data_IF_336830387008
#
_entry.id   IF_336830387008
#
_cell.length_a   1.000
_cell.length_b   1.000
_cell.length_c   1.000
_cell.angle_alpha   90.00
_cell.angle_beta   90.00
_cell.angle_gamma   90.00
#
_symmetry.space_group_name_H-M   'P 1'
#
loop_
_entity.id
_entity.type
_entity.pdbx_description
1 polymer ?
#
# COMPACT_ATOMS: atom_id res chain seq x y z
N UNK A 1 30.75 -18.50 -19.24
CA UNK A 1 30.15 -19.51 -18.51
C UNK A 1 31.05 -19.28 -17.07
N UNK A 2 29.69 -18.54 -16.33
CA UNK A 2 29.99 -17.61 -15.09
C UNK A 2 29.61 -18.91 -13.87
N UNK A 3 30.69 -19.44 -12.99
CA UNK A 3 30.34 -19.70 -11.99
C UNK A 3 29.89 -19.04 -10.66
N UNK A 4 28.71 -19.20 -10.58
CA UNK A 4 28.11 -18.35 -9.31
C UNK A 4 28.01 -18.90 -8.39
N UNK A 5 29.49 -18.58 -7.11
CA UNK A 5 29.39 -19.44 -6.32
C UNK A 5 28.32 -19.15 -5.35
N UNK A 6 27.18 -19.93 -4.99
CA UNK A 6 26.47 -19.83 -3.94
C UNK A 6 27.02 -19.64 -2.67
N UNK A 7 27.13 -18.42 -2.28
CA UNK A 7 27.82 -18.56 -1.13
C UNK A 7 26.94 -18.98 -0.02
N UNK A 8 26.48 -19.82 0.78
CA UNK A 8 25.32 -20.71 1.67
C UNK A 8 25.09 -20.08 2.80
N UNK A 9 23.96 -19.66 2.49
CA UNK A 9 23.02 -18.51 3.95
C UNK A 9 23.83 -19.52 5.06
N UNK A 10 24.63 -18.63 5.96
CA UNK A 10 24.69 -18.67 7.34
C UNK A 10 23.32 -19.27 7.76
N UNK A 11 23.65 -20.69 7.78
CA UNK A 11 22.81 -21.19 9.04
C UNK A 11 22.87 -20.23 10.16
N UNK A 12 21.70 -20.08 10.81
CA UNK A 12 22.19 -19.53 12.33
C UNK A 12 22.04 -20.82 12.91
N UNK A 13 23.05 -21.09 14.19
CA UNK A 13 23.14 -22.39 14.76
C UNK A 13 21.85 -22.59 15.23
N UNK A 14 20.95 -23.64 15.19
CA UNK A 14 20.05 -23.61 15.97
C UNK A 14 20.08 -23.64 17.92
N UNK A 15 19.57 -23.08 18.64
CA UNK A 15 19.36 -22.84 19.80
C UNK A 15 19.49 -23.72 20.60
N UNK A 16 19.20 -25.26 19.82
CA UNK A 16 19.39 -26.55 20.37
C UNK A 16 20.87 -27.09 20.41
N UNK A 17 21.67 -26.62 19.12
CA UNK A 17 23.14 -26.71 18.93
C UNK A 17 23.97 -25.87 19.91
N UNK A 18 23.44 -24.08 20.20
CA UNK A 18 24.24 -23.24 21.15
C UNK A 18 23.72 -23.96 22.38
N UNK A 19 22.86 -24.39 23.12
CA UNK A 19 22.87 -25.48 24.29
C UNK A 19 24.07 -26.46 24.65
N UNK A 20 23.63 -26.88 23.26
CA UNK A 20 24.96 -27.88 23.38
C UNK A 20 26.50 -27.45 23.41
N UNK A 21 26.76 -26.68 22.68
CA UNK A 21 27.96 -26.07 22.78
C UNK A 21 28.12 -25.04 24.08
N UNK A 22 27.22 -24.52 24.79
CA UNK A 22 27.38 -23.80 25.86
C UNK A 22 27.35 -25.18 27.71
N UNK A 23 27.30 -26.22 27.04
CA UNK A 23 27.42 -27.15 28.06
C UNK A 23 28.61 -27.61 27.82
N UNK A 24 29.59 -27.57 26.52
CA UNK A 24 30.28 -28.21 26.44
C UNK A 24 31.63 -27.09 26.76
N UNK A 25 31.25 -25.73 26.70
CA UNK A 25 32.22 -24.56 27.33
C UNK A 25 32.41 -24.93 28.71
N UNK A 26 31.21 -25.31 29.54
CA UNK A 26 31.18 -24.83 30.48
C UNK A 26 31.56 -26.11 31.35
N UNK A 27 31.74 -27.57 30.89
CA UNK A 27 32.67 -28.61 31.34
C UNK A 27 34.11 -28.07 30.97
N UNK A 28 34.63 -27.80 29.84
CA UNK A 28 35.82 -27.43 29.54
C UNK A 28 36.27 -25.90 30.26
N UNK A 29 35.09 -25.81 31.16
CA UNK A 29 35.83 -24.10 31.97
C UNK A 29 35.94 -25.14 33.29
N UNK A 30 35.01 -25.45 33.43
CA UNK A 30 34.96 -26.65 34.81
C UNK A 30 36.63 -27.16 35.18
N UNK A 31 36.82 -27.67 33.87
CA UNK A 31 38.13 -28.59 33.67
C UNK A 31 39.20 -27.47 34.40
N UNK A 32 39.01 -26.41 33.98
CA UNK A 32 40.40 -25.45 33.79
C UNK A 32 40.38 -25.07 35.26
N UNK A 33 39.49 -24.52 35.77
CA UNK A 33 39.44 -24.23 37.28
C UNK A 33 39.65 -25.01 38.05
N UNK A 34 40.13 -26.34 38.12
CA UNK A 34 40.42 -27.39 39.22
C UNK A 34 41.75 -27.25 38.50
N UNK A 35 42.73 -26.67 39.25
CA UNK A 35 44.32 -26.67 40.05
C UNK A 35 44.49 -27.98 40.27
N UNK A 36 44.85 -29.09 39.35
CA UNK A 36 45.15 -30.42 40.61
C UNK A 36 46.24 -30.29 41.04
N UNK A 37 47.22 -29.62 41.36
CA UNK A 37 48.67 -29.48 41.93
C UNK A 37 48.08 -28.90 43.14
N UNK A 38 47.26 -27.55 43.73
CA UNK A 38 46.96 -27.01 44.69
C UNK A 38 46.29 -28.20 45.47
N UNK A 39 44.99 -28.69 44.79
CA UNK A 39 44.27 -30.12 45.40
C UNK A 39 45.58 -30.92 46.26
N UNK A 40 46.01 -31.15 45.05
CA UNK A 40 46.82 -32.34 46.15
C UNK A 40 47.97 -32.06 47.12
N UNK A 41 48.16 -30.81 47.12
CA UNK A 41 49.33 -30.49 48.36
C UNK A 41 48.01 -29.50 49.33
N UNK A 42 47.10 -29.49 48.88
CA UNK A 42 45.89 -29.01 49.96
C UNK A 42 45.28 -30.36 50.83
N UNK A 43 45.43 -31.79 49.87
CA UNK A 43 44.75 -32.68 50.37
C UNK A 43 45.96 -33.92 51.26
N UNK A 44 46.78 -33.52 50.52
CA UNK A 44 48.63 -34.65 51.22
C UNK A 44 49.59 -33.81 51.99
N UNK A 45 49.24 -32.12 52.01
CA UNK A 45 50.22 -31.42 52.72
C UNK A 45 52.02 -31.82 52.73
N UNK A 46 52.47 -32.05 53.41
CA UNK A 46 53.94 -32.47 53.10
C UNK A 46 54.28 -33.55 52.38
N UNK A 47 53.35 -34.48 52.63
CA UNK A 47 53.31 -35.90 51.43
C UNK A 47 52.90 -35.61 50.44
N UNK A 48 52.56 -34.29 49.72
CA UNK A 48 52.38 -34.41 48.29
C UNK A 48 53.68 -34.17 47.58
N UNK A 49 55.13 -33.81 48.24
CA UNK A 49 56.24 -34.07 47.82
C UNK A 49 56.79 -34.96 47.88
N UNK A 50 56.07 -36.25 48.23
CA UNK A 50 56.56 -37.83 47.57
C UNK A 50 56.06 -37.86 46.22
N UNK A 51 55.02 -36.94 45.91
CA UNK A 51 54.24 -37.21 44.54
C UNK A 51 55.45 -36.47 43.32
N UNK A 52 55.55 -35.15 43.65
CA UNK A 52 56.96 -34.12 42.67
C UNK A 52 57.80 -34.99 42.43
N UNK A 53 57.55 -35.65 40.71
CA UNK A 53 58.77 -36.37 40.26
C UNK A 53 59.82 -35.29 39.71
N UNK A 54 61.02 -35.92 40.56
CA UNK A 54 62.51 -35.44 40.26
C UNK A 54 62.72 -34.64 38.81
N UNK A 55 62.00 -35.59 37.98
CA UNK A 55 62.62 -35.67 36.89
C UNK A 55 61.87 -35.05 35.76
N UNK A 56 62.47 -34.31 35.07
CA UNK A 56 60.95 -32.76 34.36
C UNK A 56 60.12 -33.89 32.71
N UNK A 57 60.56 -34.83 32.86
CA UNK A 57 60.13 -35.58 31.32
C UNK A 57 58.97 -37.05 31.69
N UNK A 58 58.87 -37.08 33.23
CA UNK A 58 57.72 -37.97 33.47
C UNK A 58 56.45 -37.26 33.91
N UNK A 59 55.46 -37.37 33.64
CA UNK A 59 54.16 -36.59 34.04
C UNK A 59 53.94 -37.25 35.64
N UNK A 60 53.79 -37.18 36.58
CA UNK A 60 53.13 -37.39 37.62
C UNK A 60 52.20 -38.58 37.81
N UNK A 61 51.87 -40.17 37.83
CA UNK A 61 51.58 -40.95 37.84
C UNK A 61 49.65 -40.26 38.82
N UNK A 62 50.34 -39.26 39.26
CA UNK A 62 48.71 -38.84 40.26
C UNK A 62 47.69 -37.93 39.45
N UNK A 63 48.65 -37.01 39.06
CA UNK A 63 48.05 -36.22 38.21
C UNK A 63 47.34 -36.49 37.01
N UNK A 64 47.93 -37.94 36.43
CA UNK A 64 47.56 -38.25 35.23
C UNK A 64 46.33 -39.42 36.05
N UNK A 65 46.08 -39.63 37.10
CA UNK A 65 45.26 -40.31 37.75
C UNK A 65 43.98 -39.44 37.31
N UNK A 66 44.39 -38.56 38.39
CA UNK A 66 43.62 -37.29 38.73
C UNK A 66 42.64 -37.01 37.31
N UNK A 67 43.69 -36.35 36.66
CA UNK A 67 43.22 -35.98 35.18
C UNK A 67 42.23 -36.55 34.15
N UNK A 68 42.70 -38.11 34.56
CA UNK A 68 41.70 -39.48 33.28
C UNK A 68 40.53 -39.84 34.40
N UNK A 69 40.34 -39.03 35.99
CA UNK A 69 39.04 -38.87 36.07
C UNK A 69 38.00 -38.05 35.99
N UNK A 70 38.87 -36.91 35.65
CA UNK A 70 37.77 -35.68 35.65
C UNK A 70 37.02 -35.53 34.32
N UNK A 71 37.94 -36.22 33.09
CA UNK A 71 37.68 -36.45 31.75
C UNK A 71 36.70 -37.48 32.01
N UNK A 72 36.65 -38.74 32.22
CA UNK A 72 35.42 -39.50 32.89
C UNK A 72 34.15 -38.78 32.94
N UNK A 73 34.51 -37.98 34.53
CA UNK A 73 32.99 -36.99 35.28
C UNK A 73 32.35 -36.47 33.98
N UNK A 74 33.04 -35.54 33.76
CA UNK A 74 33.07 -34.37 32.21
C UNK A 74 32.17 -35.75 31.04
N UNK A 75 32.45 -36.47 30.45
CA UNK A 75 32.21 -37.62 29.85
C UNK A 75 30.70 -38.24 30.64
N UNK A 76 31.11 -38.42 32.13
CA UNK A 76 29.25 -39.04 32.33
C UNK A 76 28.48 -37.69 32.35
N UNK A 77 28.63 -36.71 33.06
CA UNK A 77 28.34 -35.22 33.09
C UNK A 77 27.26 -35.19 31.71
N UNK A 78 28.57 -34.75 30.56
CA UNK A 78 27.60 -34.68 29.39
C UNK A 78 26.77 -35.50 28.93
N UNK A 79 26.69 -37.26 28.78
CA UNK A 79 26.19 -37.57 28.82
C UNK A 79 24.86 -37.83 29.11
N UNK A 80 24.84 -37.99 30.75
CA UNK A 80 23.44 -37.39 31.57
C UNK A 80 22.48 -36.33 31.65
N UNK A 81 23.63 -35.28 30.50
CA UNK A 81 22.91 -34.12 30.36
C UNK A 81 22.15 -33.81 28.92
N UNK A 82 22.51 -34.58 28.04
CA UNK A 82 22.05 -35.31 26.71
C UNK A 82 21.17 -36.30 26.97
N UNK A 83 21.11 -37.39 27.30
CA UNK A 83 20.11 -38.29 27.74
C UNK A 83 18.65 -37.45 28.52
N UNK A 84 18.92 -36.50 29.10
CA UNK A 84 18.06 -35.86 30.06
C UNK A 84 17.58 -34.49 29.10
N UNK A 85 17.98 -34.24 28.20
CA UNK A 85 17.58 -33.33 26.82
C UNK A 85 16.79 -33.96 25.90
N UNK A 86 17.01 -34.72 25.44
CA UNK A 86 16.90 -35.84 25.06
C UNK A 86 15.23 -36.72 25.17
N UNK A 87 15.20 -37.15 26.63
CA UNK A 87 14.37 -37.47 27.06
C UNK A 87 12.87 -36.34 27.17
N UNK A 88 13.52 -35.48 27.75
CA UNK A 88 12.88 -33.93 27.58
C UNK A 88 11.88 -33.48 26.70
N UNK A 89 12.55 -34.19 25.07
CA UNK A 89 12.29 -33.56 23.81
C UNK A 89 12.52 -32.16 23.88
N UNK A 90 13.67 -31.58 24.49
CA UNK A 90 13.42 -30.25 24.59
C UNK A 90 14.63 -29.67 22.99
N UNK A 91 14.72 -30.60 21.83
CA UNK A 91 14.95 -30.45 20.42
C UNK A 91 13.59 -29.78 20.03
N UNK A 92 12.91 -30.29 20.15
CA UNK A 92 11.62 -30.10 19.38
C UNK A 92 10.59 -29.16 19.99
N UNK A 93 11.37 -28.87 21.22
CA UNK A 93 10.47 -27.79 22.20
C UNK A 93 11.34 -26.39 21.67
N UNK A 94 12.68 -26.07 21.63
CA UNK A 94 13.20 -25.39 21.17
C UNK A 94 13.31 -24.48 19.41
N UNK A 95 13.02 -26.20 18.32
CA UNK A 95 12.86 -26.04 17.50
C UNK A 95 11.61 -25.18 17.20
N UNK A 96 10.42 -26.00 17.80
CA UNK A 96 9.10 -24.96 18.27
C UNK A 96 8.75 -23.49 18.34
N UNK A 97 9.77 -23.53 19.39
CA UNK A 97 10.42 -22.24 19.46
C UNK A 97 11.09 -20.67 18.71
N UNK A 98 11.56 -21.24 17.98
CA UNK A 98 12.67 -20.95 16.71
C UNK A 98 11.66 -20.52 15.58
N UNK A 99 10.54 -21.40 15.60
CA UNK A 99 9.79 -21.49 14.31
C UNK A 99 8.54 -20.52 14.94
N UNK A 100 8.43 -19.98 15.85
CA UNK A 100 7.09 -18.85 16.44
C UNK A 100 8.10 -17.87 16.42
N UNK A 101 9.00 -16.97 16.78
CA UNK A 101 9.89 -16.70 16.18
C UNK A 101 10.46 -16.31 15.24
N UNK A 102 10.71 -17.04 13.92
CA UNK A 102 10.65 -16.54 12.87
C UNK A 102 9.04 -16.24 12.38
N UNK A 103 7.97 -16.90 12.75
CA UNK A 103 6.71 -16.61 12.17
C UNK A 103 6.06 -15.31 13.14
N UNK A 104 6.59 -14.39 13.87
CA UNK A 104 6.52 -13.36 14.54
C UNK A 104 7.47 -11.88 14.15
N UNK A 105 8.81 -12.09 13.34
CA UNK A 105 9.37 -11.03 12.74
C UNK A 105 8.73 -11.61 11.60
N UNK A 106 8.06 -12.71 10.82
CA UNK A 106 8.18 -12.42 9.59
C UNK A 106 6.60 -11.63 9.43
N UNK A 107 5.75 -11.59 10.61
CA UNK A 107 4.24 -10.68 10.85
C UNK A 107 4.40 -9.34 10.58
N UNK A 108 5.80 -8.86 12.02
CA UNK A 108 6.02 -7.76 12.53
C UNK A 108 6.24 -7.32 10.95
N UNK A 109 7.29 -7.93 10.03
CA UNK A 109 7.53 -6.75 8.84
C UNK A 109 6.46 -6.82 7.74
N UNK A 110 5.80 -7.82 7.72
CA UNK A 110 4.76 -7.19 6.36
C UNK A 110 3.88 -6.16 7.47
N UNK A 111 3.77 -6.38 8.48
CA UNK A 111 2.89 -5.15 9.25
C UNK A 111 3.80 -3.55 8.74
N UNK A 112 4.65 -3.46 9.20
CA UNK A 112 5.90 -2.68 8.77
C UNK A 112 5.51 -1.86 7.23
N UNK A 113 5.75 -2.71 6.56
CA UNK A 113 5.88 -2.60 5.30
C UNK A 113 4.01 -2.47 5.14
N UNK A 114 3.33 -3.17 5.36
CA UNK A 114 1.90 -2.27 5.20
C UNK A 114 1.58 -0.62 5.49
N UNK A 115 2.04 -0.53 7.00
CA UNK A 115 1.91 0.77 7.81
C UNK A 115 2.81 1.76 6.29
N UNK A 116 4.10 1.28 6.71
CA UNK A 116 4.78 2.15 5.46
C UNK A 116 4.02 2.65 3.90
N UNK A 117 3.18 1.35 3.36
CA UNK A 117 2.71 1.45 2.15
C UNK A 117 1.45 2.53 2.65
N UNK A 118 0.60 2.58 3.41
CA UNK A 118 -0.43 3.31 4.24
C UNK A 118 0.29 4.66 4.23
N UNK A 119 0.94 4.97 5.12
CA UNK A 119 1.66 6.03 4.89
C UNK A 119 1.94 7.40 3.78
N UNK A 120 2.78 6.09 2.79
CA UNK A 120 2.81 6.43 1.60
C UNK A 120 1.55 7.22 0.37
N UNK A 121 0.32 6.06 0.57
CA UNK A 121 -0.70 6.69 -0.24
C UNK A 121 -1.26 7.64 0.79
N UNK A 122 -1.50 7.79 1.98
CA UNK A 122 -1.75 8.85 2.89
C UNK A 122 -1.23 10.49 2.23
N UNK A 123 0.02 10.17 2.48
CA UNK A 123 1.11 11.27 1.69
C UNK A 123 0.98 11.77 0.01
N UNK A 124 0.43 10.34 -0.59
CA UNK A 124 0.29 10.72 -2.25
C UNK A 124 -1.24 11.35 -2.23
N UNK A 125 -2.20 11.29 -1.58
CA UNK A 125 -3.45 11.43 -1.51
C UNK A 125 -3.75 12.94 -0.94
N UNK A 126 -2.78 13.39 0.03
CA UNK A 126 -2.57 14.54 0.42
C UNK A 126 -1.71 15.33 -0.23
N UNK A 127 -0.28 15.16 -1.30
CA UNK A 127 -0.21 16.14 -2.30
C UNK A 127 -1.20 16.01 -3.51
N UNK A 128 -2.04 15.22 -3.77
CA UNK A 128 -2.99 14.87 -4.89
C UNK A 128 -3.79 16.40 -4.69
N UNK A 129 -4.71 16.15 -3.39
CA UNK A 129 -6.03 17.24 -2.91
C UNK A 129 -4.86 18.55 -2.95
N UNK A 130 -3.85 18.79 -2.42
CA UNK A 130 -2.81 19.85 -3.24
C UNK A 130 -2.99 20.96 -4.05
N UNK A 131 -3.74 22.03 -4.28
CA UNK A 131 -3.56 22.57 -5.01
C UNK A 131 -2.37 23.06 -5.51
N UNK A 132 -2.22 23.21 -7.05
CA UNK A 132 -1.00 23.67 -7.60
C UNK A 132 -0.41 24.74 -6.99
N UNK A 133 1.05 25.19 -6.56
CA UNK A 133 1.36 26.56 -6.03
C UNK A 133 1.25 27.46 -6.83
N UNK A 134 0.03 28.84 -6.37
CA UNK A 134 -0.14 29.48 -6.99
C UNK A 134 -1.96 29.73 -7.91
N UNK A 135 -2.56 28.12 -6.59
CA UNK A 135 -3.85 28.43 -7.32
C UNK A 135 -4.30 28.46 -6.19
N UNK A 136 -5.27 29.71 -5.81
CA UNK A 136 -6.16 29.83 -4.53
C UNK A 136 -7.73 29.10 -4.73
N UNK A 137 -7.98 28.50 -3.29
CA UNK A 137 -9.75 28.08 -3.47
C UNK A 137 -10.34 28.99 -4.08
N UNK A 138 -10.11 30.30 -3.90
CA UNK A 138 -10.93 31.87 -4.66
C UNK A 138 -11.04 31.64 -5.82
N UNK A 139 -9.32 31.69 -6.49
CA UNK A 139 -9.43 31.87 -8.13
C UNK A 139 -9.86 30.64 -8.50
N UNK A 140 -10.03 29.15 -8.05
CA UNK A 140 -10.38 28.16 -8.80
C UNK A 140 -12.18 28.35 -9.10
N UNK A 141 -12.71 28.77 -7.79
CA UNK A 141 -13.76 29.35 -7.78
C UNK A 141 -14.62 30.32 -8.65
N UNK A 142 -13.54 31.54 -8.67
CA UNK A 142 -13.95 32.30 -9.46
C UNK A 142 -14.20 31.55 -11.23
N UNK A 143 -12.98 30.93 -11.38
CA UNK A 143 -12.98 30.16 -12.52
C UNK A 143 -14.26 29.64 -13.46
N UNK A 144 -14.20 28.53 -11.94
CA UNK A 144 -15.90 28.04 -12.09
C UNK A 144 -16.85 28.68 -12.52
N UNK A 145 -17.04 29.87 -11.65
CA UNK A 145 -18.24 30.74 -11.75
C UNK A 145 -18.06 31.36 -13.02
N UNK A 146 -17.07 31.75 -13.75
CA UNK A 146 -17.32 32.12 -14.72
C UNK A 146 -17.31 31.28 -15.99
N UNK A 147 -16.77 30.22 -16.13
CA UNK A 147 -17.19 28.92 -17.35
C UNK A 147 -18.79 28.90 -17.04
N UNK A 148 -19.67 28.62 -15.65
CA UNK A 148 -20.96 28.33 -15.37
C UNK A 148 -21.32 29.39 -16.43
N UNK A 149 -21.21 31.29 -16.06
CA UNK A 149 -21.95 31.91 -16.20
C UNK A 149 -21.53 32.46 -17.86
N UNK A 150 -20.25 31.54 -18.30
CA UNK A 150 -20.11 31.76 -19.73
C UNK A 150 -21.17 30.46 -21.25
N UNK A 151 -21.55 29.78 -19.90
CA UNK A 151 -22.75 28.44 -20.66
C UNK A 151 -24.16 29.29 -20.71
N UNK A 152 -24.49 29.58 -19.62
CA UNK A 152 -25.67 30.96 -19.29
C UNK A 152 -25.60 31.18 -20.65
N UNK A 153 -24.37 32.74 -20.78
CA UNK A 153 -24.57 32.97 -21.71
C UNK A 153 -24.95 32.38 -22.73
N UNK A 154 -24.08 31.58 -23.01
CA UNK A 154 -23.90 30.75 -24.70
C UNK A 154 -25.48 30.33 -25.00
N UNK A 155 -26.54 29.85 -23.68
CA UNK A 155 -27.56 29.23 -23.76
C UNK A 155 -28.78 30.30 -23.96
N UNK A 156 -28.22 31.63 -23.33
CA UNK A 156 -29.69 32.92 -23.33
C UNK A 156 -29.38 33.88 -25.14
N UNK A 157 -28.04 33.38 -25.43
CA UNK A 157 -27.84 34.10 -27.03
C UNK A 157 -28.66 33.44 -28.03
N UNK A 158 -28.56 31.78 -27.05
CA UNK A 158 -29.44 30.94 -28.55
C UNK A 158 -31.06 30.94 -28.44
N UNK A 159 -31.15 31.04 -26.80
CA UNK A 159 -32.71 31.72 -26.92
C UNK A 159 -33.20 32.48 -27.62
N UNK A 160 -32.40 33.52 -27.88
CA UNK A 160 -32.37 34.78 -28.29
C UNK A 160 -32.44 35.16 -29.86
N UNK A 161 -31.79 33.71 -30.18
CA UNK A 161 -32.00 34.01 -31.52
C UNK A 161 -33.31 32.92 -32.44
N UNK A 162 -33.72 31.78 -31.18
CA UNK A 162 -34.82 31.05 -31.61
C UNK A 162 -35.88 31.99 -31.46
N UNK A 163 -36.55 33.08 -30.52
CA UNK A 163 -37.16 33.96 -30.48
C UNK A 163 -37.54 35.08 -31.87
N UNK A 164 -36.18 35.22 -31.92
CA UNK A 164 -35.99 36.42 -33.13
C UNK A 164 -36.33 35.79 -34.62
N UNK A 165 -35.95 34.47 -34.63
CA UNK A 165 -36.31 34.03 -35.78
C UNK A 165 -37.71 33.74 -35.65
N UNK A 166 -38.41 33.24 -34.64
CA UNK A 166 -39.97 32.76 -34.30
C UNK A 166 -40.57 34.42 -34.58
N UNK A 167 -39.99 35.61 -34.15
CA UNK A 167 -40.85 37.22 -34.79
C UNK A 167 -40.91 37.57 -35.85
N UNK A 168 -39.72 36.83 -36.74
CA UNK A 168 -39.31 36.90 -37.90
C UNK A 168 -40.58 36.63 -39.04
N UNK A 169 -40.92 35.47 -38.36
CA UNK A 169 -41.47 34.36 -39.30
C UNK A 169 -43.14 34.67 -38.95
N UNK A 170 -43.50 35.38 -37.65
CA UNK A 170 -44.57 35.71 -37.49
C UNK A 170 -44.82 37.12 -38.14
N UNK A 171 -43.92 37.78 -38.08
CA UNK A 171 -43.73 39.08 -38.92
C UNK A 171 -43.85 38.77 -40.38
N UNK A 172 -43.79 37.80 -41.27
CA UNK A 172 -43.36 37.33 -42.56
C UNK A 172 -45.19 36.85 -42.64
N UNK A 173 -45.90 36.18 -41.73
CA UNK A 173 -47.14 35.91 -41.36
C UNK A 173 -48.13 36.91 -41.65
N UNK A 174 -48.04 38.24 -40.72
CA UNK A 174 -48.55 39.32 -41.34
C UNK A 174 -49.00 39.70 -42.00
N UNK A 175 -47.43 40.07 -42.85
CA UNK A 175 -47.33 40.90 -44.03
C UNK A 175 -48.23 40.19 -45.21
N UNK A 176 -48.15 39.03 -45.23
CA UNK A 176 -48.97 37.70 -46.05
C UNK A 176 -50.63 37.85 -45.70
N UNK A 177 -50.98 38.21 -44.73
CA UNK A 177 -52.21 38.55 -44.46
C UNK A 177 -52.80 39.71 -44.33
N UNK A 178 -51.86 40.92 -43.96
CA UNK A 178 -52.05 42.37 -45.07
C UNK A 178 -52.45 42.30 -46.55
N UNK A 179 -51.49 41.75 -47.25
CA UNK A 179 -51.65 41.38 -48.94
C UNK A 179 -52.94 40.79 -49.19
N UNK A 180 -53.19 39.58 -48.48
CA UNK A 180 -54.38 39.07 -48.86
C UNK A 180 -55.64 40.33 -48.12
N UNK A 181 -55.63 40.92 -47.41
CA UNK A 181 -56.64 41.55 -46.88
C UNK A 181 -56.57 42.90 -47.82
N UNK A 182 -55.60 43.14 -48.64
CA UNK A 182 -55.77 44.11 -49.50
C UNK A 182 -56.34 43.62 -50.60
N UNK A 183 -55.48 42.87 -51.58
CA UNK A 183 -56.16 41.97 -52.50
C UNK A 183 -58.04 41.60 -52.36
N UNK A 184 -58.26 41.14 -51.43
CA UNK A 184 -60.00 40.85 -50.92
C UNK A 184 -60.52 42.82 -51.14
N UNK A 185 -59.93 43.66 -50.57
CA UNK A 185 -60.47 44.94 -50.41
C UNK A 185 -61.18 45.54 -52.12
N UNK A 186 -59.49 45.47 -52.87
CA UNK A 186 -59.59 45.83 -54.37
C UNK A 186 -60.68 44.86 -55.15
N UNK A 187 -60.65 42.94 -55.04
CA UNK A 187 -61.74 42.38 -55.74
C UNK A 187 -62.94 43.10 -55.26
N UNK A 188 -63.66 43.38 -54.04
CA UNK A 188 -64.72 43.30 -53.38
C UNK A 188 -64.87 45.12 -54.11
N UNK A 189 -64.52 46.20 -53.93
CA UNK A 189 -64.08 47.23 -55.05
C UNK A 189 -64.36 47.00 -56.13
N UNK A 190 -63.89 46.17 -56.90
CA UNK A 190 -64.63 45.74 -58.19
C UNK A 190 -65.25 45.50 -58.42
N UNK A 191 -66.59 44.33 -57.70
CA UNK A 191 -67.11 43.75 -57.44
C UNK A 191 -68.10 44.65 -57.79
N UNK A 192 -68.03 45.70 -56.66
CA UNK A 192 -69.30 46.86 -56.44
C UNK A 192 -69.51 48.01 -57.53
N UNK A 193 -68.35 47.85 -58.72
CA UNK A 193 -68.54 48.41 -59.70
C UNK A 193 -69.03 48.13 -60.52
N UNK A 194 -68.69 46.69 -60.40
CA UNK A 194 -69.63 45.97 -61.82
C UNK A 194 -71.09 45.71 -61.76
N UNK A 195 -71.39 45.36 -60.32
CA UNK A 195 -72.81 45.36 -60.11
C UNK A 195 -73.55 46.62 -60.14
N UNK A 196 -72.91 47.89 -60.03
CA UNK A 196 -73.50 49.34 -60.56
C UNK A 196 -73.25 49.10 -61.92
N UNK A 197 -72.38 48.96 -62.71
CA UNK A 197 -72.55 48.47 -63.77
C UNK A 197 -74.10 47.79 -64.57
N UNK A 198 -74.31 46.72 -64.08
CA UNK A 198 -75.20 45.97 -64.28
C UNK A 198 -76.61 46.33 -63.83
N UNK A 199 -76.46 46.87 -62.82
CA UNK A 199 -78.10 47.62 -61.87
C UNK A 199 -78.23 48.88 -63.17
N UNK A 200 -77.28 50.10 -63.87
CA UNK A 200 -77.08 50.60 -64.56
C UNK A 200 -78.03 50.10 -66.06
N UNK A 201 -77.54 48.95 -66.39
CA UNK A 201 -77.54 48.39 -67.53
C UNK A 201 -78.76 47.64 -67.68
N UNK A 202 -79.51 46.93 -66.52
CA UNK A 202 -80.74 46.47 -66.17
C UNK A 202 -81.77 47.91 -66.80
N UNK A 203 -81.13 49.06 -65.59
CA UNK A 203 -82.03 50.40 -65.69
C UNK A 203 -82.55 50.78 -67.00
N UNK A 204 -81.43 50.56 -68.05
CA UNK A 204 -81.38 51.26 -69.14
C UNK A 204 -82.45 50.12 -69.91
N UNK A 205 -82.06 48.85 -69.89
CA UNK A 205 -82.92 48.19 -70.78
C UNK A 205 -84.44 47.85 -70.81
N UNK A 206 -84.98 47.96 -69.17
CA UNK A 206 -86.32 48.22 -68.85
C UNK A 206 -87.05 50.00 -68.99
N UNK A 207 -86.15 50.43 -69.72
CA UNK A 207 -86.96 51.98 -70.38
C UNK A 207 -86.80 51.32 -71.88
N UNK A 208 -86.74 50.60 -72.63
CA UNK A 208 -86.92 50.14 -73.81
C UNK A 208 -88.15 48.86 -74.01
N UNK A 209 -88.48 48.47 -73.17
CA UNK A 209 -89.63 47.35 -73.31
C UNK A 209 -90.94 48.40 -72.86
#
# INVERSE_FOLDING_TARGET
MAETNGTTTTEEESRYNQLILLVDKALTHSRKDFDIDEAIKECYGEDASMFETKDSSEENFLVSAINAMIDDVNKKVKKGFLDYLEKEEMKQKLDKLEAIIAKLDQEDEQMKQADEQDRRTAQAALDATRLPKGVTPDGLMRYHIYNKKKEDLALMEKKLAEEEAAIEKLSGQIRNFESIEREGKENMEQLKQTLQREEQAVKAWSKQT
#
